data_IF_782326292375
#
_entry.id   IF_782326292375
#
_cell.length_a   1.000
_cell.length_b   1.000
_cell.length_c   1.000
_cell.angle_alpha   90.00
_cell.angle_beta   90.00
_cell.angle_gamma   90.00
#
_symmetry.space_group_name_H-M   'P 1'
#
loop_
_entity.id
_entity.type
_entity.pdbx_description
1 polymer ?
#
# COMPACT_ATOMS: atom_id res chain seq x y z
N UNK A 1 25.51 5.85 10.24
CA UNK A 1 24.76 6.21 10.09
C UNK A 1 23.71 6.53 9.02
N UNK A 2 22.41 5.19 9.03
CA UNK A 2 21.34 5.64 7.82
C UNK A 2 20.19 6.39 7.92
N UNK A 3 20.68 7.42 7.57
CA UNK A 3 18.89 8.43 7.72
C UNK A 3 17.49 8.05 6.89
N UNK A 4 16.67 7.62 8.05
CA UNK A 4 15.65 7.08 7.32
C UNK A 4 15.09 8.01 6.81
N UNK A 5 14.76 8.76 5.45
CA UNK A 5 13.57 10.26 5.26
C UNK A 5 12.00 9.43 5.19
N UNK A 6 11.33 9.36 6.06
CA UNK A 6 9.72 9.47 5.69
C UNK A 6 9.33 10.78 4.88
N UNK A 7 8.49 9.85 3.85
CA UNK A 7 7.50 10.84 3.31
C UNK A 7 6.67 9.75 3.24
N UNK A 8 5.30 10.35 3.78
CA UNK A 8 3.90 10.05 3.96
C UNK A 8 3.45 10.75 2.76
N UNK A 9 3.07 10.28 1.89
CA UNK A 9 2.41 10.41 0.60
C UNK A 9 0.67 10.27 0.45
N UNK A 10 0.60 11.16 1.50
CA UNK A 10 -1.27 11.26 0.88
C UNK A 10 -1.97 11.94 0.09
N UNK A 11 -2.16 10.39 -1.05
CA UNK A 11 -3.17 11.03 -2.31
C UNK A 11 -4.15 10.46 -1.57
N UNK A 12 -5.01 12.24 -2.18
CA UNK A 12 -6.30 12.68 -1.84
C UNK A 12 -6.59 12.57 -2.87
N UNK A 13 -6.98 11.13 -3.93
CA UNK A 13 -7.28 11.18 -5.28
C UNK A 13 -8.70 11.13 -5.33
N UNK A 14 -9.56 12.74 -5.34
CA UNK A 14 -11.07 12.38 -5.23
C UNK A 14 -10.74 12.82 -7.25
N UNK A 15 -11.61 11.48 -7.69
CA UNK A 15 -12.11 11.68 -9.03
C UNK A 15 -13.41 10.83 -9.23
N UNK A 16 -14.66 12.10 -9.71
CA UNK A 16 -15.83 11.79 -9.38
C UNK A 16 -15.85 11.37 -10.91
N UNK A 17 -16.20 9.73 -10.88
CA UNK A 17 -16.60 9.72 -12.04
C UNK A 17 -18.38 9.49 -11.91
N UNK A 18 -18.94 10.19 -12.27
CA UNK A 18 -20.73 10.39 -12.77
C UNK A 18 -20.85 9.34 -13.99
N UNK A 19 -21.43 8.17 -13.72
CA UNK A 19 -22.05 7.57 -14.76
C UNK A 19 -23.57 7.23 -14.68
N UNK A 20 -24.49 8.22 -14.83
CA UNK A 20 -25.81 8.30 -15.24
C UNK A 20 -25.79 7.35 -16.39
N UNK A 21 -27.01 6.56 -16.37
CA UNK A 21 -27.59 6.00 -17.39
C UNK A 21 -28.80 5.49 -16.62
N UNK A 22 -30.19 6.18 -17.11
CA UNK A 22 -31.15 6.00 -17.57
C UNK A 22 -31.70 4.76 -17.85
N UNK A 23 -32.62 3.76 -17.39
CA UNK A 23 -33.21 2.86 -18.02
C UNK A 23 -34.53 2.67 -16.97
N UNK A 24 -35.64 2.92 -17.21
CA UNK A 24 -36.55 3.20 -16.90
C UNK A 24 -37.69 1.79 -16.76
N UNK A 25 -38.57 1.80 -16.12
CA UNK A 25 -40.26 1.08 -16.36
C UNK A 25 -40.09 -0.20 -16.40
N UNK A 26 -40.60 -0.79 -14.78
CA UNK A 26 -41.03 -2.40 -14.22
C UNK A 26 -41.08 -2.95 -13.02
N UNK A 27 -42.61 -2.16 -12.88
CA UNK A 27 -44.01 -2.45 -12.25
C UNK A 27 -44.03 -2.37 -10.75
N UNK A 28 -45.22 -1.90 -10.59
CA UNK A 28 -45.52 -1.42 -9.08
C UNK A 28 -46.04 -2.73 -9.08
N UNK A 29 -45.63 -3.23 -7.47
CA UNK A 29 -46.26 -4.28 -6.39
C UNK A 29 -46.45 -3.10 -4.92
N UNK A 30 -47.55 -2.91 -4.34
CA UNK A 30 -47.66 -2.80 -2.95
C UNK A 30 -47.34 -3.77 -2.13
N UNK A 31 -46.70 -3.11 -1.19
CA UNK A 31 -47.30 -4.32 0.36
C UNK A 31 -46.09 -3.11 1.39
N UNK A 32 -46.81 -2.05 2.15
CA UNK A 32 -47.18 -1.70 3.18
C UNK A 32 -46.07 -1.47 4.19
N UNK A 33 -45.95 -0.44 4.81
CA UNK A 33 -44.60 -0.01 5.59
C UNK A 33 -43.73 -0.54 6.74
N UNK A 34 -43.11 -1.10 6.92
CA UNK A 34 -42.92 -1.60 8.49
C UNK A 34 -41.40 -0.68 9.29
N UNK A 35 -42.08 0.62 9.73
CA UNK A 35 -41.12 0.94 10.99
C UNK A 35 -41.79 0.26 12.24
N UNK A 36 -41.01 -0.55 12.96
CA UNK A 36 -40.25 -0.04 14.02
C UNK A 36 -39.23 -0.51 14.49
N UNK A 37 -38.47 0.19 15.28
CA UNK A 37 -36.90 -0.02 15.81
C UNK A 37 -35.99 0.79 15.74
N UNK A 38 -36.30 1.86 17.36
CA UNK A 38 -35.06 2.61 17.51
C UNK A 38 -33.98 1.61 17.85
N UNK A 39 -32.80 2.75 17.53
CA UNK A 39 -31.13 2.10 17.80
C UNK A 39 -30.94 3.73 17.25
N UNK A 40 -30.43 3.86 18.21
CA UNK A 40 -29.03 5.31 18.45
C UNK A 40 -28.29 5.15 17.59
N UNK A 41 -28.03 5.10 15.99
CA UNK A 41 -27.24 5.13 15.64
C UNK A 41 -25.68 4.93 15.65
N UNK A 42 -25.18 4.27 16.36
CA UNK A 42 -23.73 3.73 16.52
C UNK A 42 -23.82 3.00 14.92
N UNK A 43 -23.64 4.19 14.05
CA UNK A 43 -22.74 3.42 12.79
C UNK A 43 -21.73 2.64 13.02
N UNK A 44 -21.54 0.92 13.49
CA UNK A 44 -20.21 0.70 13.55
C UNK A 44 -19.90 0.15 12.10
N UNK A 45 -18.77 1.44 11.92
CA UNK A 45 -18.00 1.10 10.49
C UNK A 45 -17.50 -0.39 10.27
N UNK A 46 -18.41 -0.80 9.20
CA UNK A 46 -18.20 -2.08 8.85
C UNK A 46 -16.54 -2.53 8.90
N UNK A 47 -16.12 -3.58 9.88
CA UNK A 47 -14.92 -4.02 9.66
C UNK A 47 -14.77 -4.35 8.32
N UNK A 48 -13.59 -3.79 7.60
CA UNK A 48 -12.91 -4.32 6.92
C UNK A 48 -12.43 -5.53 6.38
N UNK A 49 -13.11 -6.66 5.83
CA UNK A 49 -12.87 -8.18 6.07
C UNK A 49 -11.33 -8.53 5.42
N UNK A 50 -10.85 -8.05 4.19
CA UNK A 50 -9.44 -7.95 3.86
C UNK A 50 -9.23 -6.98 3.07
N UNK A 51 -8.11 -6.44 3.44
CA UNK A 51 -6.89 -5.07 3.08
C UNK A 51 -6.21 -5.74 2.08
N UNK A 52 -6.05 -5.07 0.83
CA UNK A 52 -5.55 -5.11 -0.54
C UNK A 52 -4.14 -4.27 0.12
N UNK A 53 -2.89 -5.18 -0.08
CA UNK A 53 -1.77 -4.12 0.08
C UNK A 53 -1.01 -4.56 -1.33
N UNK A 54 -0.15 -3.98 -2.25
CA UNK A 54 0.17 -4.18 -3.15
C UNK A 54 1.76 -3.57 -2.27
N UNK A 55 2.61 -4.30 -2.78
CA UNK A 55 4.06 -4.20 -2.56
C UNK A 55 4.56 -4.45 -3.98
N UNK A 56 5.59 -3.23 -4.12
CA UNK A 56 6.26 -2.93 -5.22
C UNK A 56 7.86 -2.86 -4.99
N UNK A 57 8.72 -3.73 -5.88
CA UNK A 57 9.76 -3.55 -5.17
C UNK A 57 10.83 -2.94 -6.30
N UNK A 58 11.15 -1.90 -6.40
CA UNK A 58 11.96 -0.83 -7.09
C UNK A 58 13.89 -0.65 -6.75
N UNK A 59 14.27 -1.37 -7.82
CA UNK A 59 15.83 -1.43 -7.61
C UNK A 59 16.50 -0.34 -8.36
N UNK A 60 17.26 1.06 -7.66
CA UNK A 60 18.15 1.07 -8.67
C UNK A 60 19.68 1.47 -8.43
N UNK A 61 20.38 1.57 -9.13
CA UNK A 61 21.85 1.73 -9.01
C UNK A 61 22.75 2.65 -9.50
N UNK A 62 23.98 2.39 -8.49
CA UNK A 62 24.18 3.93 -7.83
C UNK A 62 25.23 4.39 -8.85
N UNK A 63 25.35 5.94 -9.05
CA UNK A 63 26.00 6.57 -10.07
C UNK A 63 24.78 6.24 -11.60
N UNK A 64 24.07 5.09 -11.71
CA UNK A 64 23.40 5.52 -12.56
C UNK A 64 21.88 6.08 -12.88
N UNK A 65 21.70 6.49 -14.09
CA UNK A 65 20.77 7.93 -14.37
C UNK A 65 19.50 7.14 -15.20
N UNK A 66 18.49 7.77 -14.62
CA UNK A 66 17.03 7.41 -15.67
C UNK A 66 16.00 6.73 -14.96
N UNK A 67 15.00 5.97 -15.12
CA UNK A 67 13.65 5.52 -14.94
C UNK A 67 13.73 4.71 -16.12
N UNK A 68 13.01 3.18 -15.64
CA UNK A 68 12.62 2.44 -16.88
C UNK A 68 11.22 2.81 -16.64
N UNK A 69 10.36 2.19 -18.11
CA UNK A 69 8.95 2.24 -18.12
C UNK A 69 8.17 1.54 -16.94
N UNK A 70 9.13 0.62 -16.38
CA UNK A 70 8.16 -0.45 -15.66
C UNK A 70 8.19 0.22 -14.13
N UNK A 71 9.29 1.10 -13.33
CA UNK A 71 9.09 2.16 -12.43
C UNK A 71 8.43 3.34 -12.09
N UNK A 72 8.47 3.73 -13.73
CA UNK A 72 7.70 5.44 -13.90
C UNK A 72 6.30 5.51 -13.48
N UNK A 73 5.87 4.68 -12.88
CA UNK A 73 4.31 4.49 -12.00
C UNK A 73 5.05 5.27 -10.47
N UNK A 74 6.27 4.82 -10.10
CA UNK A 74 7.41 5.69 -8.72
C UNK A 74 8.37 6.17 -8.57
N UNK A 75 7.86 7.41 -10.44
CA UNK A 75 8.83 8.44 -10.24
C UNK A 75 8.92 9.73 -9.22
N UNK A 76 7.79 9.54 -8.20
CA UNK A 76 7.15 10.70 -7.34
C UNK A 76 8.58 10.22 -6.36
N UNK A 77 8.73 9.19 -5.87
CA UNK A 77 9.39 8.55 -4.79
C UNK A 77 10.90 7.98 -5.35
N UNK A 78 11.53 7.48 -6.33
CA UNK A 78 12.69 7.27 -6.72
C UNK A 78 13.40 8.44 -6.89
N UNK A 79 12.86 9.79 -7.61
CA UNK A 79 13.23 11.39 -7.70
C UNK A 79 13.53 12.00 -6.33
N UNK A 80 13.45 11.45 -5.36
CA UNK A 80 13.82 12.21 -4.03
C UNK A 80 15.09 11.42 -3.09
N UNK A 81 15.60 10.00 -4.31
CA UNK A 81 16.47 9.61 -3.56
C UNK A 81 17.68 10.01 -4.69
N UNK A 82 18.56 10.91 -3.73
CA UNK A 82 19.42 11.06 -4.35
C UNK A 82 21.00 9.99 -4.50
N UNK A 83 21.70 10.12 -5.40
CA UNK A 83 22.76 9.32 -6.43
C UNK A 83 22.59 7.80 -6.65
N UNK A 84 21.61 7.83 -7.00
CA UNK A 84 21.14 6.24 -7.33
C UNK A 84 20.39 6.69 -8.94
N UNK A 85 20.26 5.59 -9.82
CA UNK A 85 19.30 5.71 -10.87
C UNK A 85 19.12 4.23 -11.80
N UNK A 86 19.03 4.70 -13.04
CA UNK A 86 18.43 3.36 -13.28
C UNK A 86 17.68 2.69 -12.70
N UNK A 87 16.45 2.99 -12.60
CA UNK A 87 15.44 2.63 -11.53
C UNK A 87 14.50 1.45 -11.90
N UNK A 88 14.22 0.04 -11.70
CA UNK A 88 13.79 -1.02 -12.65
C UNK A 88 12.64 -1.39 -11.70
N UNK A 89 11.61 -1.55 -11.89
CA UNK A 89 10.31 -2.37 -11.33
C UNK A 89 10.93 -3.89 -11.29
N UNK A 90 11.80 -4.26 -9.87
CA UNK A 90 12.13 -6.07 -9.72
C UNK A 90 11.23 -6.82 -9.68
N UNK A 91 9.73 -6.42 -8.91
CA UNK A 91 8.67 -7.61 -8.48
C UNK A 91 8.12 -6.63 -8.04
N UNK A 92 6.70 -6.85 -8.44
CA UNK A 92 5.17 -6.42 -7.63
C UNK A 92 4.83 -7.63 -6.83
N UNK A 93 4.07 -7.37 -5.80
CA UNK A 93 3.72 -8.77 -5.05
C UNK A 93 1.66 -8.02 -4.37
N UNK A 94 0.58 -8.75 -4.75
CA UNK A 94 -0.62 -8.24 -4.60
C UNK A 94 -0.57 -9.18 -3.26
N UNK A 95 -0.79 -8.36 -2.30
CA UNK A 95 -1.30 -9.27 -1.10
C UNK A 95 -3.00 -9.24 -0.45
N UNK A 96 -3.42 -10.13 -0.08
CA UNK A 96 -4.75 -9.79 -0.17
C UNK A 96 -4.47 -10.49 2.13
N UNK A 97 -4.84 -9.67 2.82
CA UNK A 97 -4.70 -9.85 4.48
C UNK A 97 -5.25 -9.12 5.02
N UNK A 98 -6.12 -10.35 5.65
CA UNK A 98 -6.92 -9.92 6.64
C UNK A 98 -6.57 -9.29 8.19
N UNK A 99 -7.36 -8.10 8.45
CA UNK A 99 -6.69 -7.94 9.86
C UNK A 99 -6.35 -8.80 11.14
N UNK A 100 -5.00 -8.45 11.83
CA UNK A 100 -4.42 -9.10 12.63
C UNK A 100 -3.68 -10.35 11.77
N UNK A 101 -3.35 -10.81 10.68
CA UNK A 101 -2.72 -11.46 9.95
C UNK A 101 -1.40 -11.11 9.05
N UNK A 102 -0.54 -11.84 9.40
CA UNK A 102 0.71 -11.35 8.31
C UNK A 102 0.84 -12.51 7.32
N UNK A 103 1.26 -11.84 5.84
CA UNK A 103 1.52 -12.26 4.88
C UNK A 103 3.08 -12.34 5.36
N UNK A 104 4.13 -13.37 4.52
CA UNK A 104 5.01 -13.58 4.30
C UNK A 104 5.42 -13.83 2.53
N UNK A 105 6.69 -13.04 1.99
CA UNK A 105 6.89 -13.45 0.45
C UNK A 105 8.39 -13.45 0.83
N UNK A 106 9.12 -14.23 -0.86
CA UNK A 106 10.41 -13.66 -0.65
C UNK A 106 10.90 -12.83 -1.96
N UNK A 107 11.34 -11.97 -1.48
CA UNK A 107 12.20 -11.11 -2.29
C UNK A 107 13.30 -11.27 -2.98
N UNK A 108 14.02 -12.11 -4.16
CA UNK A 108 15.31 -12.61 -4.39
C UNK A 108 15.90 -12.79 -3.00
N UNK A 109 17.05 -12.60 -2.27
CA UNK A 109 17.43 -13.06 -0.95
C UNK A 109 17.06 -12.66 0.34
N UNK A 110 16.16 -12.05 0.00
CA UNK A 110 15.85 -11.01 0.87
C UNK A 110 13.61 -11.26 1.65
N UNK A 111 13.72 -11.41 2.97
CA UNK A 111 12.57 -12.25 3.72
C UNK A 111 11.75 -10.76 3.37
N UNK A 112 10.17 -10.77 3.23
CA UNK A 112 9.03 -9.75 3.00
C UNK A 112 8.57 -10.12 3.94
N UNK A 113 7.74 -9.06 4.54
CA UNK A 113 6.55 -9.89 5.83
C UNK A 113 6.32 -8.48 6.04
N UNK A 114 4.53 -8.69 6.00
CA UNK A 114 3.25 -7.65 6.20
C UNK A 114 2.44 -8.33 6.89
N UNK A 115 2.06 -7.21 7.92
CA UNK A 115 1.69 -7.62 9.00
C UNK A 115 0.33 -6.35 8.53
N UNK A 116 -0.80 -6.67 8.36
CA UNK A 116 -2.47 -5.64 9.27
C UNK A 116 -2.63 -5.77 10.16
N UNK A 117 -2.37 -4.64 11.38
CA UNK A 117 -2.74 -4.95 12.35
C UNK A 117 -4.35 -5.14 13.25
N UNK A 118 -4.55 -3.82 12.34
CA UNK A 118 -6.06 -3.48 12.77
C UNK A 118 -6.52 -2.47 11.29
N UNK A 119 -7.77 -2.20 11.11
CA UNK A 119 -8.31 -1.41 10.29
C UNK A 119 -9.33 -0.44 11.21
N UNK A 120 -9.20 0.43 11.15
CA UNK A 120 -9.98 1.69 12.25
C UNK A 120 -9.86 2.80 12.09
N UNK A 121 -11.12 4.27 11.89
CA UNK A 121 -11.16 4.95 11.57
C UNK A 121 -10.57 5.51 10.47
N UNK A 122 -11.02 4.56 9.15
CA UNK A 122 -10.29 4.51 7.69
C UNK A 122 -9.15 4.66 7.92
N UNK A 123 -7.95 3.73 8.51
CA UNK A 123 -6.95 3.55 8.08
C UNK A 123 -6.07 2.50 8.77
N UNK A 124 -5.27 1.64 7.80
CA UNK A 124 -5.37 0.16 7.87
C UNK A 124 -3.70 0.60 9.08
N UNK A 125 -3.54 -0.04 9.62
CA UNK A 125 -2.47 0.10 10.84
C UNK A 125 -1.39 -0.96 10.59
N UNK A 126 -0.62 -1.00 9.69
CA UNK A 126 -0.11 -2.41 8.76
C UNK A 126 2.26 -1.99 9.16
N UNK A 127 2.50 -3.03 9.58
CA UNK A 127 4.15 -3.48 9.67
C UNK A 127 4.63 -4.16 8.86
N UNK A 128 5.66 -3.39 7.82
CA UNK A 128 6.38 -3.98 6.93
C UNK A 128 7.47 -4.73 7.17
N UNK A 129 8.22 -5.51 7.42
CA UNK A 129 9.57 -6.43 7.43
C UNK A 129 9.92 -6.79 5.99
N UNK A 130 11.31 -6.43 6.24
CA UNK A 130 12.70 -6.60 5.12
C UNK A 130 13.66 -7.21 5.93
N UNK A 131 14.24 -8.27 5.79
CA UNK A 131 15.14 -8.82 6.44
C UNK A 131 15.95 -9.00 5.13
N UNK A 132 17.13 -8.88 5.74
CA UNK A 132 18.10 -8.56 4.46
C UNK A 132 19.17 -9.91 4.37
N UNK A 133 20.22 -10.60 3.49
CA UNK A 133 20.29 -11.94 3.77
C UNK A 133 21.19 -12.10 4.82
N UNK A 134 22.05 -11.05 5.41
CA UNK A 134 22.56 -10.65 6.54
C UNK A 134 22.30 -10.92 7.69
N UNK A 135 20.43 -11.50 8.14
CA UNK A 135 19.68 -11.25 8.79
C UNK A 135 19.18 -10.08 9.50
N UNK A 136 19.75 -8.88 9.15
CA UNK A 136 19.11 -7.31 9.78
C UNK A 136 18.02 -6.86 9.32
N UNK A 137 16.89 -6.94 9.99
CA UNK A 137 15.40 -6.18 10.27
C UNK A 137 15.99 -4.93 9.33
N UNK A 138 14.70 -4.49 8.65
CA UNK A 138 14.37 -3.38 8.31
C UNK A 138 12.76 -3.29 8.61
N UNK A 139 12.31 -2.36 9.06
CA UNK A 139 10.60 -2.57 9.62
C UNK A 139 10.33 -1.20 9.99
N UNK A 140 9.02 -0.76 9.13
CA UNK A 140 8.23 0.37 9.47
C UNK A 140 6.90 0.29 9.28
N UNK A 141 6.55 0.37 10.44
CA UNK A 141 5.10 0.75 10.68
C UNK A 141 4.25 2.08 10.09
N UNK A 142 3.12 1.86 9.44
CA UNK A 142 2.02 3.72 9.64
C UNK A 142 0.81 3.00 9.31
N UNK A 143 0.39 4.21 9.49
CA UNK A 143 -1.25 3.79 9.46
C UNK A 143 -1.79 4.92 8.48
N UNK A 144 -2.17 4.07 7.22
CA UNK A 144 -2.26 4.45 5.78
C UNK A 144 -4.16 4.21 5.71
N UNK A 145 -4.25 5.43 4.73
CA UNK A 145 -5.61 5.03 4.33
C UNK A 145 -5.90 4.48 3.03
N UNK A 146 -6.82 4.69 2.60
CA UNK A 146 -7.22 4.04 1.18
C UNK A 146 -6.40 4.59 0.40
N UNK A 147 -5.64 3.81 -0.51
CA UNK A 147 -4.62 4.61 -1.98
C UNK A 147 -3.47 5.46 -0.87
N UNK A 148 -3.32 5.13 0.02
CA UNK A 148 -2.40 5.65 1.00
C UNK A 148 -1.10 4.94 0.55
N UNK A 149 0.71 5.12 0.71
CA UNK A 149 1.63 4.57 0.32
C UNK A 149 2.57 4.88 1.80
N UNK A 150 3.32 3.61 1.71
CA UNK A 150 4.97 4.05 2.89
C UNK A 150 5.94 3.25 1.92
N UNK A 151 6.71 3.47 2.30
CA UNK A 151 8.32 3.57 1.89
C UNK A 151 9.65 2.82 2.62
N UNK A 152 9.66 1.74 2.40
CA UNK A 152 10.91 1.09 3.06
C UNK A 152 12.14 0.61 2.07
N UNK A 153 13.28 2.03 2.46
CA UNK A 153 14.52 1.80 1.82
C UNK A 153 15.86 0.29 2.19
N UNK A 154 15.76 -0.16 1.55
CA UNK A 154 17.11 -1.14 1.63
C UNK A 154 17.86 -1.15 0.78
N UNK A 155 19.87 -0.76 1.55
CA UNK A 155 20.74 -0.41 0.51
C UNK A 155 21.02 -1.46 0.67
N UNK A 156 22.01 -2.49 -0.53
CA UNK A 156 22.70 -3.71 -0.30
C UNK A 156 24.05 -3.44 -0.13
N UNK A 157 24.56 -4.75 0.60
CA UNK A 157 26.02 -4.66 1.45
C UNK A 157 27.24 -3.87 0.94
N UNK A 158 26.96 -3.64 -0.51
CA UNK A 158 28.11 -2.89 -1.02
C UNK A 158 27.73 -1.45 -1.24
N UNK A 159 26.42 -1.11 -1.05
CA UNK A 159 26.18 0.27 -1.41
C UNK A 159 26.27 0.64 -2.69
N UNK A 160 26.35 -0.43 -3.52
CA UNK A 160 26.08 0.17 -5.03
C UNK A 160 24.64 -0.07 -5.58
N UNK A 161 23.90 -0.51 -4.75
CA UNK A 161 22.39 -0.87 -5.11
C UNK A 161 21.27 -0.53 -3.95
N UNK A 162 20.12 0.16 -4.27
CA UNK A 162 18.91 0.26 -3.45
C UNK A 162 17.88 -0.18 -3.86
N UNK A 163 17.35 -0.91 -2.94
CA UNK A 163 16.08 -1.49 -2.93
C UNK A 163 14.88 -0.68 -2.34
N UNK A 164 14.11 0.00 -3.30
CA UNK A 164 12.62 0.93 -2.61
C UNK A 164 11.37 -0.20 -2.29
N UNK A 165 10.71 -0.84 -1.16
CA UNK A 165 9.77 -1.31 -1.40
C UNK A 165 8.45 -0.81 -0.81
N UNK A 166 8.15 -0.12 -2.13
CA UNK A 166 6.87 0.58 -2.30
C UNK A 166 5.27 0.07 -1.83
N UNK A 167 5.21 0.10 -0.47
CA UNK A 167 3.72 -0.35 -0.03
C UNK A 167 2.40 0.60 -0.18
N UNK A 168 1.41 0.24 -1.19
CA UNK A 168 0.23 1.00 -1.32
C UNK A 168 -0.66 -0.15 -0.50
N UNK A 169 -1.77 0.57 -0.25
CA UNK A 169 -2.78 -0.25 0.58
C UNK A 169 -4.02 0.16 0.36
N UNK A 170 -4.90 -0.53 -0.24
CA UNK A 170 -6.49 -0.59 -0.59
C UNK A 170 -7.40 -1.09 -0.12
N UNK A 171 -8.75 -0.80 -0.59
CA UNK A 171 -9.94 -1.28 -0.07
C UNK A 171 -10.86 -1.30 -0.40
#
# INVERSE_FOLDING_TARGET
MTRIRFVQQCQKTGQRWLFASLLASGLFLLALPAVPGGGLGISVAAAQDIVQVQVDVVQGTKGAQGVDASASKHQAVVSRISGFGGWKLVQGLPLKIAPGKTSQQSVGDRKLSVTVHSVAGGKAKTTVVVTDPNGKPHKVTSALGSGGTTVLTAESAGGDQVHLFVVSVSW
#
